data_IF_357879042415
#
_entry.id   IF_357879042415
#
_cell.length_a   1.000
_cell.length_b   1.000
_cell.length_c   1.000
_cell.angle_alpha   90.00
_cell.angle_beta   90.00
_cell.angle_gamma   90.00
#
_symmetry.space_group_name_H-M   'P 1'
#
loop_
_entity.id
_entity.type
_entity.pdbx_description
1 polymer ?
#
# COMPACT_ATOMS: atom_id res chain seq x y z
N UNK A 1 -26.83 40.84 76.51
CA UNK A 1 -26.70 40.88 75.04
C UNK A 1 -25.86 39.37 74.74
N UNK A 2 -26.47 38.69 74.69
CA UNK A 2 -25.50 37.55 74.41
C UNK A 2 -25.95 37.18 73.28
N UNK A 3 -24.50 36.97 72.61
CA UNK A 3 -24.57 36.79 71.03
C UNK A 3 -24.25 35.37 70.46
N UNK A 4 -24.97 34.53 70.07
CA UNK A 4 -25.19 33.35 69.67
C UNK A 4 -23.96 33.30 68.73
N UNK A 5 -22.60 33.14 68.83
CA UNK A 5 -21.42 33.27 67.56
C UNK A 5 -21.54 32.02 66.90
N UNK A 6 -22.25 31.20 65.56
CA UNK A 6 -22.02 30.32 64.83
C UNK A 6 -20.80 30.24 64.21
N UNK A 7 -20.42 29.65 64.62
CA UNK A 7 -18.95 29.05 63.62
C UNK A 7 -19.52 28.19 62.34
N UNK A 8 -19.31 28.40 60.99
CA UNK A 8 -19.79 27.79 60.15
C UNK A 8 -17.97 27.39 59.36
N UNK A 9 -18.11 26.17 59.30
CA UNK A 9 -16.82 25.92 58.50
C UNK A 9 -18.00 25.58 57.74
N UNK A 10 -17.45 25.62 56.29
CA UNK A 10 -17.52 25.41 54.90
C UNK A 10 -15.90 24.37 54.50
N UNK A 11 -16.46 23.41 53.83
CA UNK A 11 -15.96 22.19 53.37
C UNK A 11 -16.20 22.36 51.76
N UNK A 12 -15.23 22.57 50.74
CA UNK A 12 -15.36 22.30 49.33
C UNK A 12 -14.88 20.87 48.89
N UNK A 13 -15.28 19.90 48.62
CA UNK A 13 -14.33 19.15 48.47
C UNK A 13 -15.09 18.91 46.94
N UNK A 14 -13.90 18.63 46.04
CA UNK A 14 -14.37 19.10 44.63
C UNK A 14 -13.67 17.43 44.38
N UNK A 15 -14.91 16.57 44.34
CA UNK A 15 -14.86 15.41 43.51
C UNK A 15 -15.58 15.78 41.66
N UNK A 16 -15.11 15.30 41.17
CA UNK A 16 -15.42 15.49 39.62
C UNK A 16 -17.15 15.62 39.54
N UNK A 17 -17.86 17.02 39.19
CA UNK A 17 -19.01 17.12 38.42
C UNK A 17 -20.06 17.27 39.48
N UNK A 18 -20.00 17.67 40.82
CA UNK A 18 -21.13 17.63 41.61
C UNK A 18 -20.91 18.28 43.11
N UNK A 19 -21.04 19.55 43.51
CA UNK A 19 -21.05 19.99 44.91
C UNK A 19 -22.47 19.33 45.81
N UNK A 20 -21.76 18.93 46.92
CA UNK A 20 -22.47 18.20 48.20
C UNK A 20 -22.06 18.96 49.25
N UNK A 21 -23.27 20.06 49.86
CA UNK A 21 -22.84 20.56 51.03
C UNK A 21 -22.80 19.48 52.59
N UNK A 22 -22.61 19.02 53.22
CA UNK A 22 -23.03 18.71 54.77
C UNK A 22 -22.96 19.54 55.60
N UNK A 23 -23.73 19.74 56.74
CA UNK A 23 -23.80 20.16 57.33
C UNK A 23 -23.83 20.18 59.03
N UNK A 24 -22.61 20.53 59.60
CA UNK A 24 -22.51 20.00 61.12
C UNK A 24 -22.80 21.30 61.80
N UNK A 25 -23.93 21.22 62.89
CA UNK A 25 -24.44 22.46 63.79
C UNK A 25 -24.12 22.32 64.74
N UNK A 26 -22.78 22.88 65.54
CA UNK A 26 -22.32 22.33 67.11
C UNK A 26 -23.13 23.33 68.12
N UNK A 27 -23.96 23.11 69.06
CA UNK A 27 -24.65 23.91 70.04
C UNK A 27 -23.37 24.39 71.33
N UNK A 28 -23.10 25.66 71.69
CA UNK A 28 -22.45 25.63 72.07
C UNK A 28 -22.67 26.46 73.75
N UNK A 29 -23.45 25.41 74.32
CA UNK A 29 -23.45 25.38 75.71
C UNK A 29 -22.99 25.25 76.64
N UNK A 30 -21.84 24.70 76.73
CA UNK A 30 -20.78 23.95 78.03
C UNK A 30 -19.48 23.77 77.39
N UNK A 31 -18.59 24.83 77.34
CA UNK A 31 -17.20 25.19 77.18
C UNK A 31 -16.74 25.95 78.17
N UNK A 32 -16.48 25.66 78.97
CA UNK A 32 -15.27 25.59 80.33
C UNK A 32 -14.21 24.84 80.09
N UNK A 33 -13.33 26.16 79.64
CA UNK A 33 -12.03 26.12 79.01
C UNK A 33 -10.83 25.10 80.57
N UNK A 34 -10.73 24.34 79.94
CA UNK A 34 -9.82 23.17 80.42
C UNK A 34 -9.05 22.38 79.10
N UNK A 35 -7.56 22.57 78.67
CA UNK A 35 -6.80 22.33 78.07
C UNK A 35 -6.81 21.28 77.85
N UNK A 36 -7.77 20.03 77.83
CA UNK A 36 -7.25 18.68 77.95
C UNK A 36 -8.38 18.24 76.80
N UNK A 37 -9.11 19.50 76.54
CA UNK A 37 -10.35 18.66 75.57
C UNK A 37 -9.58 18.74 74.34
N UNK A 38 -9.03 19.53 73.66
CA UNK A 38 -7.95 20.21 72.86
C UNK A 38 -7.20 19.01 72.53
N UNK A 39 -6.43 18.68 73.59
CA UNK A 39 -5.73 17.37 73.70
C UNK A 39 -6.38 16.08 72.66
N UNK A 40 -7.42 16.00 73.38
CA UNK A 40 -7.94 14.74 73.43
C UNK A 40 -8.43 14.34 71.76
N UNK A 41 -8.92 16.01 71.14
CA UNK A 41 -8.82 15.65 69.94
C UNK A 41 -8.28 15.79 68.91
N UNK A 42 -6.79 16.61 69.33
CA UNK A 42 -5.80 16.48 68.54
C UNK A 42 -5.17 14.70 68.39
N UNK A 43 -5.13 13.89 69.18
CA UNK A 43 -4.69 12.69 69.38
C UNK A 43 -5.53 12.06 68.62
N UNK A 44 -6.95 11.89 68.70
CA UNK A 44 -7.74 11.41 67.98
C UNK A 44 -7.62 11.44 66.01
N UNK A 45 -7.44 12.99 65.59
CA UNK A 45 -6.93 13.42 64.87
C UNK A 45 -5.35 12.84 64.23
N UNK A 46 -4.20 12.61 65.19
CA UNK A 46 -3.24 12.29 64.63
C UNK A 46 -3.00 10.56 64.74
N UNK A 47 -4.08 9.85 65.25
CA UNK A 47 -4.13 8.45 65.38
C UNK A 47 -4.80 7.86 63.97
N UNK A 48 -6.10 8.94 63.92
CA UNK A 48 -6.84 8.18 62.97
C UNK A 48 -5.99 8.49 61.42
N UNK A 49 -5.50 9.55 60.97
CA UNK A 49 -4.30 9.70 59.99
C UNK A 49 -3.16 9.03 59.95
N UNK A 50 -2.83 8.40 61.24
CA UNK A 50 -1.31 7.81 60.82
C UNK A 50 -2.15 6.29 60.84
N UNK A 51 -3.68 6.03 61.31
CA UNK A 51 -4.19 4.51 61.05
C UNK A 51 -4.00 4.52 59.16
N UNK A 52 -4.30 5.43 58.36
CA UNK A 52 -4.62 5.79 57.06
C UNK A 52 -3.45 5.54 56.61
N UNK A 53 -2.86 6.04 56.75
CA UNK A 53 -1.33 6.01 56.52
C UNK A 53 -0.64 4.68 56.55
N UNK A 54 -0.56 4.10 57.95
CA UNK A 54 -0.61 2.43 57.77
C UNK A 54 -1.05 1.22 57.21
N UNK A 55 -2.17 1.81 56.54
CA UNK A 55 -3.39 1.21 55.93
C UNK A 55 -3.20 1.21 54.31
N UNK A 56 -2.70 1.96 53.69
CA UNK A 56 -2.46 2.51 52.37
C UNK A 56 -1.37 2.79 52.18
N UNK A 57 -0.46 2.10 52.87
CA UNK A 57 0.97 1.49 52.28
C UNK A 57 1.88 2.30 51.44
N UNK A 58 1.80 3.77 51.11
CA UNK A 58 2.77 4.59 49.71
C UNK A 58 2.95 5.79 51.28
N UNK A 59 4.40 5.59 51.13
CA UNK A 59 5.08 7.15 51.25
C UNK A 59 4.78 8.29 50.52
N UNK A 60 4.43 9.38 51.56
CA UNK A 60 4.77 10.90 51.18
C UNK A 60 5.33 11.39 49.81
N UNK A 61 6.90 10.22 49.80
CA UNK A 61 7.26 10.58 48.43
C UNK A 61 6.82 10.18 47.38
N UNK A 62 6.21 9.45 47.30
CA UNK A 62 5.16 8.99 45.77
C UNK A 62 4.55 9.90 45.09
N UNK A 63 3.85 11.04 46.06
CA UNK A 63 3.03 11.97 45.66
C UNK A 63 3.75 13.24 45.00
N UNK A 64 4.84 13.66 45.63
CA UNK A 64 5.46 14.60 45.24
C UNK A 64 6.16 14.79 43.66
N UNK A 65 6.74 13.17 43.39
CA UNK A 65 7.10 12.63 42.21
C UNK A 65 6.16 12.49 40.73
N UNK A 66 4.69 12.37 41.49
CA UNK A 66 3.68 12.70 40.38
C UNK A 66 3.07 13.48 39.54
N UNK A 67 3.76 14.94 40.33
CA UNK A 67 3.23 16.18 39.86
C UNK A 67 3.87 16.73 39.22
N UNK A 68 5.46 16.23 38.70
CA UNK A 68 6.00 16.61 37.97
C UNK A 68 6.26 16.28 36.38
N UNK A 69 5.95 15.29 36.22
CA UNK A 69 5.46 14.18 35.13
C UNK A 69 4.73 14.18 34.50
N UNK A 70 3.54 14.68 34.63
CA UNK A 70 2.46 14.99 33.72
C UNK A 70 2.79 15.69 32.62
N UNK A 71 3.70 17.06 33.37
CA UNK A 71 3.59 18.43 32.47
C UNK A 71 5.10 18.70 31.64
N UNK A 72 6.27 17.42 32.09
CA UNK A 72 7.17 17.66 30.86
C UNK A 72 6.98 16.45 29.91
N UNK A 73 6.28 15.82 30.06
CA UNK A 73 6.10 14.97 28.49
C UNK A 73 5.01 14.58 27.60
N UNK A 74 4.08 15.69 27.80
CA UNK A 74 3.05 15.98 27.05
C UNK A 74 3.23 16.03 25.86
N UNK A 75 4.08 17.07 25.25
CA UNK A 75 4.49 17.34 23.93
C UNK A 75 5.53 16.25 23.36
N UNK A 76 6.55 15.89 23.85
CA UNK A 76 7.37 14.47 23.17
C UNK A 76 6.73 13.35 23.13
N UNK A 77 5.94 12.87 24.19
CA UNK A 77 4.96 12.10 23.95
C UNK A 77 4.02 11.29 23.21
N UNK A 78 3.34 13.07 22.90
CA UNK A 78 2.09 13.12 22.09
C UNK A 78 2.75 12.72 20.62
N UNK A 79 4.09 13.63 20.28
CA UNK A 79 4.95 13.09 19.19
C UNK A 79 5.30 11.62 18.99
N UNK A 80 6.14 11.45 19.98
CA UNK A 80 6.51 9.66 20.19
C UNK A 80 5.23 8.72 19.34
N UNK A 81 4.16 9.16 20.37
CA UNK A 81 2.76 8.20 20.22
C UNK A 81 2.33 8.12 18.76
N UNK A 82 2.19 9.94 18.36
CA UNK A 82 1.94 9.98 16.92
C UNK A 82 2.76 9.10 15.60
N UNK A 83 4.17 9.44 15.99
CA UNK A 83 5.52 8.77 15.12
C UNK A 83 5.01 6.65 15.36
N UNK A 84 4.73 6.64 16.76
CA UNK A 84 4.74 5.59 16.81
C UNK A 84 3.36 4.57 16.45
N UNK A 85 2.13 4.94 16.76
CA UNK A 85 1.12 5.39 15.77
C UNK A 85 1.23 4.85 14.37
N UNK A 86 2.07 5.85 13.87
CA UNK A 86 2.15 5.82 12.55
C UNK A 86 2.89 5.17 11.56
N UNK A 87 4.23 4.20 12.45
CA UNK A 87 5.00 3.86 12.52
C UNK A 87 4.39 2.02 12.49
N UNK A 88 3.27 2.20 13.74
CA UNK A 88 2.98 0.48 13.72
C UNK A 88 1.84 0.49 12.73
N UNK A 89 1.12 1.50 12.69
CA UNK A 89 0.52 1.25 11.22
C UNK A 89 0.98 0.96 10.05
N UNK A 90 2.49 1.78 9.68
CA UNK A 90 3.38 1.09 8.56
C UNK A 90 3.16 -0.47 8.63
N UNK A 91 3.46 -0.92 9.98
CA UNK A 91 4.24 -1.99 10.07
C UNK A 91 2.42 -3.47 9.82
N UNK A 92 1.33 -2.95 10.59
CA UNK A 92 0.47 -3.25 10.51
C UNK A 92 -0.18 -3.61 9.31
N UNK A 93 0.09 -2.56 8.59
CA UNK A 93 -0.13 -2.17 7.03
C UNK A 93 1.23 -3.08 6.24
N UNK A 94 1.58 -4.22 6.74
CA UNK A 94 2.31 -5.18 6.32
C UNK A 94 3.13 -4.69 4.96
N UNK A 95 3.85 -4.49 4.36
CA UNK A 95 4.35 -3.92 2.93
C UNK A 95 3.54 -4.20 1.63
N UNK A 96 2.21 -3.82 2.07
CA UNK A 96 1.58 -2.70 0.83
C UNK A 96 2.44 -1.82 0.79
N UNK A 97 3.96 -2.06 -0.05
CA UNK A 97 4.04 -1.31 -1.03
C UNK A 97 2.75 -1.18 -1.81
N UNK A 98 1.90 -0.31 -1.95
CA UNK A 98 1.26 0.15 -2.85
C UNK A 98 1.89 -0.45 -3.68
N UNK A 99 1.25 -1.47 -4.27
CA UNK A 99 1.61 -2.12 -5.95
C UNK A 99 1.29 -1.46 -6.44
N UNK A 100 1.67 -0.25 -6.89
CA UNK A 100 1.11 1.20 -8.09
C UNK A 100 1.64 -0.73 -8.81
N UNK A 101 0.46 -1.22 -9.23
CA UNK A 101 1.12 -1.73 -10.76
C UNK A 101 1.68 -0.71 -11.79
N UNK A 102 2.71 -1.08 -12.42
CA UNK A 102 3.48 -0.32 -13.02
C UNK A 102 2.60 -0.29 -14.20
N UNK A 103 2.58 0.73 -14.43
CA UNK A 103 1.75 1.29 -15.73
C UNK A 103 2.44 1.19 -16.47
N UNK A 104 1.59 0.78 -18.19
CA UNK A 104 2.08 0.48 -19.36
C UNK A 104 3.28 2.01 -19.87
N UNK A 105 2.66 3.20 -19.24
CA UNK A 105 3.25 4.55 -19.00
C UNK A 105 4.65 4.66 -18.79
N UNK A 106 4.96 3.75 -17.28
CA UNK A 106 6.12 3.70 -16.64
C UNK A 106 7.21 3.15 -17.52
N UNK A 107 6.49 2.22 -17.91
CA UNK A 107 7.28 1.02 -18.44
C UNK A 107 7.66 1.59 -20.40
N UNK A 108 7.04 2.32 -21.20
CA UNK A 108 7.26 3.41 -22.48
C UNK A 108 8.33 4.32 -21.69
N UNK A 109 7.63 5.24 -20.69
CA UNK A 109 9.30 5.94 -20.27
C UNK A 109 10.48 5.77 -19.51
N UNK A 110 10.39 4.12 -19.16
CA UNK A 110 12.12 3.65 -19.31
C UNK A 110 12.21 3.10 -20.52
N UNK A 111 11.36 2.69 -21.25
CA UNK A 111 12.33 2.57 -23.06
C UNK A 111 12.58 3.47 -23.63
N UNK A 112 12.26 4.67 -23.33
CA UNK A 112 12.40 6.03 -24.15
C UNK A 112 13.68 6.46 -23.49
N UNK A 113 14.07 6.12 -21.96
CA UNK A 113 15.18 6.71 -21.22
C UNK A 113 16.17 5.38 -21.63
N UNK A 114 16.22 4.68 -22.72
CA UNK A 114 16.78 3.24 -22.86
C UNK A 114 17.14 2.34 -21.68
N UNK A 115 16.78 2.39 -20.75
CA UNK A 115 16.54 1.63 -19.75
C UNK A 115 16.54 0.35 -20.13
N UNK A 116 16.76 -0.39 -20.96
CA UNK A 116 15.50 -1.81 -21.49
C UNK A 116 15.06 -2.95 -20.48
N UNK A 117 16.22 -2.98 -19.64
CA UNK A 117 15.68 -3.84 -18.46
C UNK A 117 15.08 -3.36 -17.40
N UNK A 118 14.65 -2.13 -17.09
CA UNK A 118 13.89 -2.00 -16.75
C UNK A 118 12.39 -1.52 -17.13
N UNK A 119 12.35 -1.01 -19.04
CA UNK A 119 11.28 -1.35 -19.55
C UNK A 119 10.65 -2.95 -19.45
N UNK A 120 11.67 -3.59 -19.67
CA UNK A 120 11.02 -5.49 -19.73
C UNK A 120 10.71 -5.60 -18.56
N UNK A 121 11.14 -5.54 -17.09
CA UNK A 121 10.52 -5.69 -15.73
C UNK A 121 8.81 -5.06 -15.63
N UNK A 122 9.07 -3.90 -16.24
CA UNK A 122 7.69 -2.85 -16.17
C UNK A 122 6.78 -3.69 -16.93
N UNK A 123 7.03 -3.68 -18.32
CA UNK A 123 5.88 -3.82 -19.12
C UNK A 123 5.79 -5.84 -18.81
N UNK A 124 6.62 -6.60 -18.27
CA UNK A 124 5.65 -7.72 -17.49
C UNK A 124 4.95 -7.79 -16.30
N UNK A 125 4.90 -6.34 -15.66
CA UNK A 125 4.61 -6.75 -14.14
C UNK A 125 2.89 -6.10 -14.74
N UNK A 126 3.44 -4.71 -15.81
CA UNK A 126 2.08 -4.39 -16.46
C UNK A 126 1.27 -4.91 -17.56
N UNK A 127 1.89 -6.47 -17.75
CA UNK A 127 0.94 -7.33 -18.36
C UNK A 127 0.43 -8.28 -17.44
N UNK A 128 1.43 -8.28 -15.92
CA UNK A 128 0.21 -9.71 -15.51
C UNK A 128 -0.87 -8.69 -14.44
N UNK A 129 -0.76 -7.05 -14.50
CA UNK A 129 -2.04 -6.45 -14.21
C UNK A 129 -3.00 -6.56 -14.93
N UNK A 130 -2.91 -6.52 -16.30
CA UNK A 130 -4.02 -6.36 -17.03
C UNK A 130 -3.56 -7.31 -18.52
N UNK A 131 -3.93 -8.67 -18.34
CA UNK A 131 -3.75 -10.03 -19.13
C UNK A 131 -4.36 -9.66 -20.26
N UNK A 132 -5.96 -8.74 -20.50
CA UNK A 132 -6.26 -8.91 -21.38
C UNK A 132 -5.94 -7.48 -22.82
N UNK A 133 -4.61 -6.98 -22.13
CA UNK A 133 -4.25 -5.79 -22.96
C UNK A 133 -3.47 -6.10 -24.15
N UNK A 134 -4.02 -5.85 -25.22
CA UNK A 134 -2.84 -6.50 -26.19
C UNK A 134 -1.60 -5.61 -26.81
N UNK A 135 -1.85 -4.20 -26.80
CA UNK A 135 -0.82 -3.74 -26.82
C UNK A 135 0.25 -3.25 -25.82
N UNK A 136 0.20 -3.89 -24.46
CA UNK A 136 0.97 -4.14 -23.37
C UNK A 136 1.84 -5.27 -23.73
N UNK A 137 1.13 -6.09 -24.36
CA UNK A 137 1.68 -7.42 -24.30
C UNK A 137 2.44 -7.26 -25.94
N UNK A 138 2.26 -6.53 -26.74
CA UNK A 138 2.76 -5.90 -28.06
C UNK A 138 4.20 -5.13 -27.47
N UNK A 139 4.10 -3.86 -27.07
CA UNK A 139 5.52 -3.47 -26.38
C UNK A 139 6.15 -4.36 -25.85
N UNK A 140 5.64 -5.17 -25.01
CA UNK A 140 6.58 -6.26 -23.98
C UNK A 140 7.77 -7.27 -25.33
N UNK A 141 6.85 -7.59 -26.14
CA UNK A 141 7.40 -8.24 -27.21
C UNK A 141 8.53 -7.67 -27.92
N UNK A 142 7.90 -6.33 -28.44
CA UNK A 142 9.06 -5.05 -29.24
C UNK A 142 10.51 -5.36 -27.95
N UNK A 143 9.89 -5.05 -26.91
CA UNK A 143 10.92 -4.91 -25.91
C UNK A 143 12.07 -6.12 -25.93
N UNK A 144 11.46 -7.19 -26.07
CA UNK A 144 12.10 -8.39 -26.08
C UNK A 144 13.07 -8.54 -27.56
N UNK A 145 12.62 -7.94 -28.29
CA UNK A 145 13.63 -8.06 -29.78
C UNK A 145 14.90 -6.91 -29.26
N UNK A 146 14.39 -5.66 -28.99
CA UNK A 146 15.88 -4.79 -28.31
C UNK A 146 16.96 -5.51 -27.67
N UNK A 147 16.27 -6.79 -26.22
CA UNK A 147 17.51 -7.10 -25.88
C UNK A 147 17.81 -8.16 -26.82
N UNK A 148 17.67 -8.61 -27.43
CA UNK A 148 17.70 -9.60 -28.62
C UNK A 148 17.22 -11.40 -28.29
N UNK A 149 16.44 -11.27 -27.47
CA UNK A 149 15.45 -12.61 -27.01
C UNK A 149 14.57 -12.24 -27.82
N UNK A 150 14.48 -12.64 -29.17
CA UNK A 150 13.49 -12.93 -30.65
C UNK A 150 12.23 -14.08 -29.95
N UNK A 151 12.93 -15.23 -28.97
CA UNK A 151 11.65 -16.28 -28.60
C UNK A 151 10.90 -15.91 -27.60
N UNK A 152 11.10 -14.77 -26.65
CA UNK A 152 9.88 -14.71 -25.93
C UNK A 152 9.44 -13.56 -26.50
N UNK A 153 10.01 -12.49 -27.36
CA UNK A 153 9.24 -11.25 -27.91
C UNK A 153 8.11 -12.00 -29.04
N UNK A 154 8.50 -12.98 -29.99
CA UNK A 154 7.63 -13.80 -30.97
C UNK A 154 6.69 -14.79 -30.01
N UNK A 155 7.09 -14.78 -28.71
CA UNK A 155 5.86 -15.60 -27.72
C UNK A 155 4.77 -14.58 -27.32
N UNK A 156 5.34 -13.09 -26.91
CA UNK A 156 4.12 -12.05 -26.26
C UNK A 156 3.53 -11.81 -27.41
N UNK A 157 4.15 -11.44 -28.35
CA UNK A 157 3.49 -10.56 -29.79
C UNK A 157 2.14 -12.09 -30.55
N UNK A 158 2.74 -13.50 -30.22
CA UNK A 158 1.24 -14.14 -30.75
C UNK A 158 0.40 -14.33 -29.45
N UNK A 159 0.87 -13.64 -27.89
CA UNK A 159 -0.39 -13.40 -27.36
C UNK A 159 -1.18 -12.76 -27.55
N UNK A 160 -0.20 -11.41 -27.54
CA UNK A 160 -1.35 -10.17 -28.45
C UNK A 160 -2.25 -10.50 -29.04
N UNK A 161 -1.49 -11.14 -30.21
CA UNK A 161 -2.86 -11.71 -31.74
C UNK A 161 -3.93 -12.24 -31.34
N UNK A 162 -3.87 -12.90 -30.00
CA UNK A 162 -4.87 -13.39 -29.64
C UNK A 162 -6.18 -12.67 -28.87
N UNK A 163 -5.75 -11.29 -28.36
CA UNK A 163 -6.37 -10.50 -27.75
C UNK A 163 -7.20 -9.60 -28.52
N UNK A 164 -6.78 -9.03 -29.92
CA UNK A 164 -7.32 -8.28 -30.74
C UNK A 164 -7.89 -8.90 -31.60
N UNK A 165 -9.31 -8.19 -31.06
CA UNK A 165 -10.55 -8.50 -31.90
C UNK A 165 -10.96 -7.34 -33.23
N UNK A 166 -9.87 -6.30 -33.26
CA UNK A 166 -9.97 -5.60 -34.56
C UNK A 166 -9.78 -6.23 -35.89
N UNK A 167 -9.87 -6.65 -36.80
CA UNK A 167 -9.52 -7.47 -38.10
C UNK A 167 -8.12 -6.62 -38.46
N UNK A 168 -8.09 -5.33 -39.14
CA UNK A 168 -7.05 -4.84 -39.48
C UNK A 168 -6.10 -4.48 -38.45
N UNK A 169 -6.32 -4.12 -37.06
CA UNK A 169 -4.85 -4.06 -36.14
C UNK A 169 -4.52 -5.19 -35.80
N UNK A 170 -5.31 -6.81 -36.09
CA UNK A 170 -5.04 -8.25 -35.95
C UNK A 170 -3.83 -8.19 -36.93
N UNK A 171 -4.68 -7.81 -38.53
CA UNK A 171 -4.12 -8.19 -39.55
C UNK A 171 -2.27 -7.49 -39.49
N UNK A 172 -2.23 -6.04 -39.22
CA UNK A 172 -0.83 -5.37 -39.07
C UNK A 172 -0.45 -5.83 -37.88
N UNK A 173 -0.61 -6.46 -36.58
CA UNK A 173 0.34 -7.37 -35.85
C UNK A 173 0.66 -8.25 -36.44
N UNK A 174 -0.30 -9.46 -36.92
CA UNK A 174 -0.02 -10.58 -37.67
C UNK A 174 1.35 -10.33 -38.99
N UNK A 175 1.05 -9.41 -39.63
CA UNK A 175 2.42 -9.45 -40.24
C UNK A 175 3.90 -8.72 -40.01
N UNK A 176 3.27 -8.33 -38.91
CA UNK A 176 4.54 -7.41 -38.44
C UNK A 176 5.47 -9.36 -37.33
N UNK A 177 4.44 -9.71 -37.10
CA UNK A 177 4.91 -10.90 -36.15
C UNK A 177 5.49 -12.46 -37.09
N UNK A 178 5.11 -12.01 -38.43
CA UNK A 178 5.52 -13.17 -39.70
C UNK A 178 7.20 -12.66 -40.18
N UNK A 179 6.96 -11.41 -40.31
CA UNK A 179 8.10 -10.90 -40.57
C UNK A 179 9.48 -10.86 -39.43
N UNK A 180 9.12 -10.71 -38.29
CA UNK A 180 10.06 -11.07 -37.26
C UNK A 180 9.96 -12.05 -37.26
N UNK A 181 9.50 -13.68 -37.53
CA UNK A 181 10.15 -15.12 -38.16
C UNK A 181 10.46 -15.45 -38.58
N UNK A 182 10.31 -14.36 -40.17
CA UNK A 182 11.37 -14.81 -40.76
C UNK A 182 12.51 -14.23 -40.61
N UNK A 183 12.87 -13.17 -40.62
CA UNK A 183 13.91 -12.14 -40.37
C UNK A 183 15.02 -12.77 -39.09
N UNK A 184 13.91 -12.83 -37.61
CA UNK A 184 14.99 -13.93 -37.00
C UNK A 184 15.01 -15.26 -36.18
N UNK A 185 13.95 -15.61 -36.96
CA UNK A 185 14.26 -17.00 -36.77
C UNK A 185 14.19 -18.10 -37.77
N UNK A 186 13.98 -17.54 -39.34
CA UNK A 186 14.00 -18.14 -40.59
C UNK A 186 12.89 -19.38 -40.33
N UNK A 187 11.62 -18.96 -39.61
CA UNK A 187 10.53 -19.64 -39.24
C UNK A 187 9.45 -19.43 -40.34
N UNK A 188 9.92 -19.60 -41.88
CA UNK A 188 8.69 -19.21 -42.83
C UNK A 188 7.66 -19.86 -42.54
N UNK A 189 7.73 -21.17 -42.24
CA UNK A 189 6.80 -22.31 -41.77
C UNK A 189 5.39 -22.02 -40.85
N UNK A 190 5.84 -21.26 -39.74
CA UNK A 190 4.86 -21.09 -38.59
C UNK A 190 4.41 -19.37 -39.12
N UNK A 191 4.96 -18.64 -39.96
CA UNK A 191 4.73 -17.57 -40.18
C UNK A 191 3.62 -17.76 -41.84
N UNK A 192 3.93 -18.95 -42.24
CA UNK A 192 2.56 -19.42 -43.23
C UNK A 192 1.62 -19.64 -42.48
N UNK A 193 1.55 -20.14 -41.22
CA UNK A 193 0.61 -20.94 -40.63
C UNK A 193 -0.26 -19.96 -39.79
N UNK A 194 -0.13 -18.49 -39.54
CA UNK A 194 -0.28 -17.38 -38.96
C UNK A 194 -1.29 -16.71 -39.98
N UNK A 195 -0.29 -16.46 -41.28
CA UNK A 195 -1.32 -16.04 -42.29
C UNK A 195 -2.41 -16.99 -42.71
N UNK A 196 -2.58 -18.14 -42.56
CA UNK A 196 -3.52 -19.08 -43.49
C UNK A 196 -4.50 -18.99 -41.99
N UNK A 197 -4.54 -19.18 -40.77
CA UNK A 197 -5.38 -18.83 -39.86
C UNK A 197 -6.13 -17.41 -40.35
N UNK A 198 -5.66 -16.45 -40.10
CA UNK A 198 -5.73 -14.68 -40.31
C UNK A 198 -7.07 -14.97 -42.18
N UNK A 199 -6.48 -15.88 -43.02
CA UNK A 199 -7.10 -15.98 -44.41
C UNK A 199 -8.60 -16.91 -43.93
N UNK A 200 -8.52 -17.91 -43.24
CA UNK A 200 -9.56 -18.66 -42.96
C UNK A 200 -10.87 -17.62 -41.54
N UNK A 201 -10.31 -17.30 -40.77
CA UNK A 201 -10.80 -16.24 -40.16
C UNK A 201 -11.90 -15.29 -40.35
N UNK A 202 -11.22 -14.50 -41.22
CA UNK A 202 -11.46 -13.29 -41.91
C UNK A 202 -11.73 -13.11 -44.04
N UNK A 203 -11.97 -14.66 -44.42
CA UNK A 203 -12.66 -14.73 -45.29
C UNK A 203 -13.52 -14.51 -46.09
N UNK A 204 -13.27 -13.69 -47.31
CA UNK A 204 -14.33 -12.69 -48.26
C UNK A 204 -13.78 -11.52 -47.53
N UNK A 205 -12.49 -11.09 -47.05
CA UNK A 205 -12.30 -9.55 -46.73
C UNK A 205 -11.14 -9.59 -47.33
N UNK A 206 -10.63 -7.68 -47.66
CA UNK A 206 -9.69 -6.81 -47.85
C UNK A 206 -8.16 -7.79 -46.90
N UNK A 207 -8.68 -7.90 -45.41
CA UNK A 207 -7.46 -9.00 -44.60
C UNK A 207 -7.14 -10.11 -44.95
N UNK A 208 -8.11 -11.03 -45.74
CA UNK A 208 -7.73 -12.45 -46.09
C UNK A 208 -7.36 -12.59 -47.69
N UNK A 209 -7.19 -11.58 -48.33
CA UNK A 209 -6.91 -11.40 -49.74
C UNK A 209 -5.50 -10.58 -49.47
N UNK A 210 -5.29 -10.02 -48.56
CA UNK A 210 -3.97 -9.82 -48.19
C UNK A 210 -2.69 -10.84 -47.78
N UNK A 211 -3.54 -11.21 -46.71
CA UNK A 211 -2.89 -12.69 -45.93
C UNK A 211 -2.23 -13.75 -46.91
N UNK A 212 -3.07 -14.27 -47.71
CA UNK A 212 -3.43 -14.97 -48.63
C UNK A 212 -2.18 -14.34 -49.96
N UNK A 213 -1.77 -13.55 -50.61
CA UNK A 213 -0.73 -12.54 -51.50
C UNK A 213 0.76 -13.08 -50.44
N UNK A 214 0.58 -12.09 -48.88
CA UNK A 214 1.48 -12.42 -48.13
C UNK A 214 2.33 -14.05 -48.37
N UNK A 215 1.55 -14.50 -48.12
CA UNK A 215 1.64 -15.87 -47.44
C UNK A 215 2.13 -16.90 -49.16
N UNK A 216 1.65 -16.53 -50.23
CA UNK A 216 2.07 -17.17 -51.54
C UNK A 216 3.74 -16.79 -52.10
N UNK A 217 3.97 -14.89 -51.32
CA UNK A 217 5.14 -14.55 -51.44
C UNK A 217 6.30 -15.89 -50.04
N UNK A 218 5.84 -15.81 -49.07
CA UNK A 218 6.67 -16.76 -48.46
C UNK A 218 6.87 -17.84 -48.88
N UNK A 219 6.16 -18.53 -49.61
CA UNK A 219 6.05 -20.01 -50.43
C UNK A 219 6.92 -20.12 -51.82
N UNK A 220 6.88 -18.93 -52.36
CA UNK A 220 7.68 -18.36 -53.39
C UNK A 220 9.07 -17.54 -53.18
N UNK A 221 9.44 -17.28 -52.29
CA UNK A 221 10.89 -17.29 -51.77
C UNK A 221 11.58 -18.19 -51.53
N UNK A 222 11.28 -19.31 -51.28
CA UNK A 222 11.82 -20.09 -50.94
C UNK A 222 11.85 -21.17 -52.10
N UNK A 223 10.55 -21.27 -53.35
CA UNK A 223 11.44 -21.65 -54.16
C UNK A 223 12.28 -21.36 -55.05
N UNK A 224 12.67 -19.93 -54.81
CA UNK A 224 13.85 -19.35 -55.87
C UNK A 224 15.35 -19.58 -54.85
N UNK A 225 15.14 -19.72 -53.69
CA UNK A 225 16.18 -19.88 -53.32
C UNK A 225 16.80 -21.70 -52.77
N UNK A 226 15.71 -22.40 -53.44
CA UNK A 226 16.49 -23.70 -53.85
C UNK A 226 16.53 -24.15 -55.38
N UNK A 227 15.80 -22.91 -56.24
CA UNK A 227 16.90 -23.03 -57.49
C UNK A 227 17.97 -22.03 -57.44
N UNK A 228 18.27 -21.60 -56.82
CA UNK A 228 19.87 -21.02 -56.87
C UNK A 228 21.12 -21.14 -56.14
N UNK A 229 21.06 -22.33 -55.90
CA UNK A 229 22.58 -23.21 -55.62
C UNK A 229 22.22 -25.16 -56.52
N UNK A 230 22.79 -24.44 -57.72
CA UNK A 230 23.48 -25.93 -58.55
C UNK A 230 25.04 -25.66 -58.64
N UNK A 231 25.57 -25.53 -57.50
CA UNK A 231 26.89 -25.47 -57.57
C UNK A 231 27.61 -26.51 -56.47
N UNK A 232 26.99 -27.46 -55.66
CA UNK A 232 27.32 -28.97 -54.98
C UNK A 232 26.65 -29.67 -55.82
N UNK A 233 27.51 -30.13 -57.15
CA UNK A 233 27.83 -31.53 -57.61
C UNK A 233 28.66 -31.74 -58.42
#
# INVERSE_FOLDING_TARGET
>A
MGGTLFLIFSFVLLYGGGIATSWITLRTEHLRDDGRFHAAVLVHMVLAGSLLNLAMGLGWEMIIAAIPAGFLYGLPMGYFFAVWVMRMRTMALGDHKLKVEPTFDQAEAAERRGDMEAALRLYRAAAQGQPGHAETRRRLGEAYFKVGDADQGIAELRAALGLVEDPEKKMALAFRVTDLMVEKKNDAFNAGLILGELERDYSGTRVAELAKARRARLTSGKAGEVEGNPSEA
#
